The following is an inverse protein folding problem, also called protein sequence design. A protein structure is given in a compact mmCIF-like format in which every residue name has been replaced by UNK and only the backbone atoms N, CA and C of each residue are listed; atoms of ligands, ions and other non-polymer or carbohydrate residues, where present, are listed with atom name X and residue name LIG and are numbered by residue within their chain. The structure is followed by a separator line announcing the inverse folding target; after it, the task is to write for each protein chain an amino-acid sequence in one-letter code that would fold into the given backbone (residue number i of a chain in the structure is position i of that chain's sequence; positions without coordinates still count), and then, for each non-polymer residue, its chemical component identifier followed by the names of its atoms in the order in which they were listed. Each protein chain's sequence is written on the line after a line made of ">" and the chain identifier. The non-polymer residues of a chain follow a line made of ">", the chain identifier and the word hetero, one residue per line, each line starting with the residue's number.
data_IF_445379270077
#
_entry.id   IF_445379270077
#
_cell.length_a   1.000
_cell.length_b   1.000
_cell.length_c   1.000
_cell.angle_alpha   90.00
_cell.angle_beta   90.00
_cell.angle_gamma   90.00
#
_symmetry.space_group_name_H-M   'P 1'
#
loop_
_entity.id
_entity.type
_entity.pdbx_description
1 polymer ?
#
# COMPACT_ATOMS: atom_id res chain seq x y z
N UNK A 1 15.28 4.99 -11.07
CA UNK A 1 13.93 4.96 -10.79
C UNK A 1 14.01 4.73 -9.61
N UNK A 2 12.36 4.79 -8.97
CA UNK A 2 11.98 3.97 -7.82
C UNK A 2 10.92 3.01 -8.42
N UNK A 3 11.08 2.12 -7.06
CA UNK A 3 10.16 0.97 -7.17
C UNK A 3 9.70 0.52 -5.93
N UNK A 4 8.32 0.33 -5.70
CA UNK A 4 7.79 0.00 -4.37
C UNK A 4 6.75 -1.35 -4.35
N UNK A 5 6.59 -1.60 -3.62
CA UNK A 5 5.05 -2.73 -3.43
C UNK A 5 5.12 -2.42 -2.23
N UNK A 6 3.21 -2.84 -2.27
CA UNK A 6 2.42 -2.46 -1.25
C UNK A 6 2.34 -1.31 -0.54
N UNK A 7 1.96 -0.84 1.10
CA UNK A 7 2.66 0.43 0.77
C UNK A 7 3.90 1.27 0.24
N UNK A 8 5.01 0.23 0.11
CA UNK A 8 6.25 1.05 -0.70
C UNK A 8 5.91 1.57 -1.57
N UNK A 9 4.75 1.05 -1.88
CA UNK A 9 4.26 1.53 -3.49
C UNK A 9 3.91 3.41 -3.69
N UNK A 10 3.27 3.16 -2.12
CA UNK A 10 2.40 4.56 -2.09
C UNK A 10 3.55 5.62 -1.64
N UNK A 11 4.66 5.37 -1.05
CA UNK A 11 5.76 5.80 -0.39
C UNK A 11 6.84 6.32 -1.26
N UNK A 12 7.15 5.36 -2.57
CA UNK A 12 7.78 5.76 -3.93
C UNK A 12 7.21 6.89 -4.52
N UNK A 13 5.48 6.78 -5.10
CA UNK A 13 4.64 7.83 -4.94
C UNK A 13 5.32 8.70 -5.14
N UNK A 14 4.80 8.89 -3.44
CA UNK A 14 5.24 10.25 -2.67
C UNK A 14 6.69 10.92 -2.96
N UNK A 15 7.84 9.91 -2.55
CA UNK A 15 8.98 10.66 -2.82
C UNK A 15 9.22 11.07 -4.30
N UNK A 16 8.97 10.15 -5.66
CA UNK A 16 8.63 10.81 -6.77
C UNK A 16 8.15 12.30 -6.78
N UNK A 17 6.79 12.38 -6.75
CA UNK A 17 6.22 13.31 -6.20
C UNK A 17 6.78 15.12 -5.62
N UNK A 18 7.65 14.69 -4.96
CA UNK A 18 9.04 15.46 -4.62
C UNK A 18 10.11 15.83 -5.04
N UNK A 19 10.81 14.22 -5.29
CA UNK A 19 12.11 14.44 -6.28
C UNK A 19 12.26 13.77 -7.03
N UNK A 20 12.54 15.38 -8.10
CA UNK A 20 12.87 15.28 -9.83
C UNK A 20 14.20 14.42 -10.19
N UNK A 21 14.61 13.90 -9.82
CA UNK A 21 15.93 12.91 -9.56
C UNK A 21 15.68 11.42 -9.93
N UNK A 22 14.05 11.08 -9.33
CA UNK A 22 13.56 9.60 -9.69
C UNK A 22 12.71 10.26 -11.39
N UNK A 23 13.47 9.75 -12.21
CA UNK A 23 12.79 9.85 -13.66
C UNK A 23 12.03 8.56 -13.79
N UNK A 24 11.53 7.33 -13.15
CA UNK A 24 10.48 6.48 -13.31
C UNK A 24 9.98 6.02 -12.39
N UNK A 25 8.81 5.37 -12.30
CA UNK A 25 7.86 4.55 -11.02
C UNK A 25 7.54 3.81 -11.35
N UNK A 26 7.76 2.91 -10.98
CA UNK A 26 7.26 0.92 -10.93
C UNK A 26 6.41 0.77 -9.70
N UNK A 27 5.76 0.04 -9.57
CA UNK A 27 4.58 -0.26 -8.54
C UNK A 27 3.93 -1.35 -8.97
N UNK A 28 3.81 -2.15 -7.73
CA UNK A 28 3.29 -3.72 -7.85
C UNK A 28 2.76 -3.75 -6.63
N UNK A 29 1.02 -4.31 -6.44
CA UNK A 29 0.02 -4.00 -5.43
C UNK A 29 0.00 -2.83 -4.91
N UNK A 30 -0.14 -1.20 -5.31
CA UNK A 30 0.01 0.01 -4.70
C UNK A 30 -0.88 0.22 -3.35
N UNK A 31 -0.53 0.39 -2.33
CA UNK A 31 -1.32 1.08 -1.13
C UNK A 31 -1.17 2.10 -1.23
N UNK A 32 -2.25 3.09 -0.99
CA UNK A 32 -2.06 4.00 -0.33
C UNK A 32 -2.46 4.18 1.35
N UNK A 33 -1.04 4.09 2.09
CA UNK A 33 -1.67 3.73 3.44
C UNK A 33 -2.83 4.58 4.24
N UNK A 34 -2.83 5.78 3.67
CA UNK A 34 -4.24 6.68 4.59
C UNK A 34 -5.25 6.07 3.66
N UNK A 35 -5.23 6.22 2.77
CA UNK A 35 -6.77 5.78 2.12
C UNK A 35 -7.57 4.41 2.41
N UNK A 36 -6.73 3.22 2.66
CA UNK A 36 -6.79 2.25 3.04
C UNK A 36 -7.00 2.17 4.39
N UNK A 37 -6.70 2.84 5.15
CA UNK A 37 -7.26 3.11 6.84
C UNK A 37 -8.88 4.01 6.91
N UNK A 38 -8.39 4.80 5.85
CA UNK A 38 -9.40 5.70 5.61
C UNK A 38 -11.09 4.84 5.37
N UNK A 39 -10.79 4.41 4.12
CA UNK A 39 -11.21 3.98 3.41
C UNK A 39 -12.16 1.94 3.35
N UNK A 40 -10.67 1.95 4.13
CA UNK A 40 -10.61 0.01 3.78
C UNK A 40 -10.21 -0.66 3.00
N UNK A 41 -9.83 -2.07 3.40
CA UNK A 41 -9.28 -2.06 2.05
C UNK A 41 -9.97 -2.27 0.26
N UNK A 42 -11.12 -2.95 0.31
CA UNK A 42 -11.89 -2.50 -1.06
C UNK A 42 -12.74 -1.42 -1.29
N UNK A 43 -12.37 0.00 -0.85
CA UNK A 43 -12.78 1.21 -1.06
C UNK A 43 -14.60 1.55 -0.26
N UNK A 44 -14.67 0.32 0.89
CA UNK A 44 -16.08 0.22 1.13
C UNK A 44 -16.74 1.29 2.02
N UNK A 45 -15.60 2.08 2.50
CA UNK A 45 -15.78 2.93 3.59
C UNK A 45 -15.72 4.60 3.19
N UNK A 46 -16.41 5.67 4.00
CA UNK A 46 -16.12 7.17 3.46
C UNK A 46 -15.12 7.73 4.36
N UNK A 47 -14.92 8.82 3.88
CA UNK A 47 -13.56 9.31 5.05
C UNK A 47 -14.28 9.88 6.41
N UNK A 48 -15.69 10.17 5.43
CA UNK A 48 -16.26 10.96 7.16
C UNK A 48 -16.25 10.30 8.33
N UNK A 49 -16.44 8.56 7.65
CA UNK A 49 -17.16 7.53 8.86
C UNK A 49 -15.28 7.20 9.44
N UNK A 50 -14.48 7.34 9.11
CA UNK A 50 -13.19 7.42 9.55
C UNK A 50 -12.77 8.36 10.64
N UNK A 51 -13.43 9.29 10.98
CA UNK A 51 -13.31 10.17 12.50
C UNK A 51 -13.24 9.37 13.73
N UNK A 52 -13.76 8.00 14.02
CA UNK A 52 -13.83 7.28 15.14
C UNK A 52 -12.26 6.81 15.61
N UNK A 53 -10.91 6.77 13.85
CA UNK A 53 -9.72 6.38 14.66
C UNK A 53 -8.94 7.79 15.08
N UNK A 54 -9.39 8.63 14.74
CA UNK A 54 -8.92 10.03 14.96
C UNK A 54 -8.92 10.05 16.73
N UNK A 55 -10.32 9.93 17.22
CA UNK A 55 -10.57 9.92 18.51
C UNK A 55 -9.79 8.71 19.46
N UNK A 56 -9.51 7.42 18.70
CA UNK A 56 -9.18 6.51 19.19
C UNK A 56 -7.71 6.65 19.45
N UNK A 57 -6.52 7.14 18.19
CA UNK A 57 -5.36 7.57 17.81
C UNK A 57 -5.16 8.71 19.26
N UNK A 58 -5.89 9.59 19.39
CA UNK A 58 -5.87 10.47 20.15
C UNK A 58 -5.96 10.27 21.77
N UNK A 59 -7.25 9.20 22.03
CA UNK A 59 -6.90 8.35 23.43
C UNK A 59 -5.75 7.83 23.86
N UNK A 60 -5.45 6.49 22.22
CA UNK A 60 -4.39 6.21 22.79
C UNK A 60 -2.97 6.95 22.92
N UNK A 61 -2.70 8.37 22.95
CA UNK A 61 -1.90 9.08 22.82
C UNK A 61 -1.94 9.63 24.63
N UNK A 62 -3.07 9.83 25.15
CA UNK A 62 -3.68 10.30 26.14
C UNK A 62 -2.99 9.27 27.20
N UNK A 63 -3.12 7.87 27.50
CA UNK A 63 -3.29 6.64 28.18
C UNK A 63 -1.86 5.99 28.01
N UNK A 64 -1.11 6.28 26.83
CA UNK A 64 0.40 5.95 26.62
C UNK A 64 1.08 6.69 27.40
N UNK A 65 1.06 7.82 27.83
CA UNK A 65 2.03 9.07 28.57
C UNK A 65 1.33 8.81 29.84
N UNK A 66 -0.08 8.12 30.11
CA UNK A 66 -0.48 8.05 32.06
C UNK A 66 0.28 7.02 32.03
N UNK A 67 -0.06 5.29 31.47
CA UNK A 67 0.77 4.08 31.63
C UNK A 67 1.89 4.18 31.40
N UNK A 68 2.91 4.55 30.53
CA UNK A 68 4.16 4.38 30.02
C UNK A 68 4.20 3.19 29.44
N UNK A 69 2.87 2.88 28.45
CA UNK A 69 3.07 1.32 27.43
C UNK A 69 2.43 1.91 26.29
N UNK A 70 2.48 1.50 25.28
CA UNK A 70 1.88 1.58 24.03
C UNK A 70 1.33 0.79 23.34
N UNK A 71 0.13 1.20 23.38
CA UNK A 71 -0.70 0.58 22.61
C UNK A 71 -0.48 0.38 21.02
N UNK A 72 -0.55 -0.91 20.72
CA UNK A 72 -0.73 -1.87 18.88
C UNK A 72 -1.61 -1.46 18.23
N UNK A 73 -2.09 -1.67 17.03
CA UNK A 73 -3.02 -2.27 16.24
C UNK A 73 -2.28 -3.32 15.69
N UNK A 74 -2.63 -4.06 15.01
CA UNK A 74 -2.37 -5.55 14.21
C UNK A 74 -2.04 -4.56 12.51
N UNK A 75 -1.08 -5.18 11.34
CA UNK A 75 -0.98 -4.54 10.22
C UNK A 75 -1.80 -5.93 9.52
N UNK A 76 -1.85 -6.92 9.69
CA UNK A 76 -2.17 -8.22 9.23
C UNK A 76 -3.30 -8.44 10.33
N UNK A 77 -4.31 -9.59 9.99
CA UNK A 77 -4.41 -10.26 10.66
C UNK A 77 -3.47 -11.35 11.72
N UNK A 78 -3.71 -11.40 12.96
CA UNK A 78 -3.14 -12.14 13.75
C UNK A 78 -3.62 -13.78 13.82
N UNK A 79 -4.59 -13.92 13.46
CA UNK A 79 -5.43 -15.75 13.37
C UNK A 79 -5.63 -15.83 12.30
N UNK A 80 -5.63 -16.93 12.02
CA UNK A 80 -6.47 -17.36 10.60
C UNK A 80 -8.42 -16.84 10.74
N UNK A 81 -8.72 -17.25 11.66
CA UNK A 81 -9.91 -16.77 11.99
C UNK A 81 -10.56 -15.49 12.00
N UNK A 82 -9.37 -14.89 12.80
CA UNK A 82 -9.65 -13.19 12.55
C UNK A 82 -9.69 -12.51 11.11
N UNK A 83 -9.17 -13.12 10.12
CA UNK A 83 -9.40 -12.76 8.55
C UNK A 83 -10.55 -12.82 7.93
N UNK A 84 -11.71 -11.51 7.72
CA UNK A 84 -12.91 -11.05 7.27
C UNK A 84 -12.85 -12.22 5.98
N UNK A 85 -12.02 -12.18 5.03
CA UNK A 85 -12.06 -12.73 3.70
C UNK A 85 -10.72 -13.64 3.22
N UNK A 86 -11.07 -14.24 2.12
CA UNK A 86 -9.57 -15.31 1.56
C UNK A 86 -8.64 -14.29 1.31
N UNK A 87 -8.72 -13.20 0.78
CA UNK A 87 -7.35 -12.06 0.84
C UNK A 87 -6.38 -11.89 2.00
N UNK A 88 -7.36 -11.44 2.82
CA UNK A 88 -6.62 -11.07 3.95
C UNK A 88 -6.23 -12.26 5.03
N UNK A 89 -7.21 -13.34 4.93
CA UNK A 89 -6.45 -14.89 5.32
C UNK A 89 -5.11 -14.94 4.69
N UNK A 90 -4.84 -14.83 3.26
CA UNK A 90 -3.77 -15.09 2.85
C UNK A 90 -2.86 -13.98 3.16
N UNK A 91 -2.90 -12.93 3.64
CA UNK A 91 -2.08 -11.78 4.42
C UNK A 91 -2.07 -12.47 5.60
N UNK A 92 -2.64 -13.13 6.63
CA UNK A 92 -2.12 -13.45 7.59
C UNK A 92 -1.00 -15.15 7.31
N UNK A 93 -1.63 -15.62 5.99
CA UNK A 93 -0.51 -16.21 6.34
C UNK A 93 0.88 -16.03 5.63
N UNK A 94 1.09 -14.95 4.87
CA UNK A 94 2.02 -14.63 4.42
C UNK A 94 2.92 -14.29 5.68
N UNK A 95 2.33 -13.25 6.56
CA UNK A 95 3.16 -12.18 7.43
C UNK A 95 3.31 -13.22 8.82
N UNK A 96 2.84 -13.92 9.11
CA UNK A 96 2.26 -15.03 10.40
C UNK A 96 2.86 -16.24 10.03
N UNK A 97 3.03 -17.39 9.06
CA UNK A 97 3.98 -18.37 9.02
C UNK A 97 5.31 -18.51 8.21
N UNK A 98 5.41 -19.66 8.14
CA UNK A 98 6.99 -20.19 7.67
C UNK A 98 7.20 -19.55 6.00
N UNK A 99 5.86 -18.81 5.80
CA UNK A 99 5.69 -18.52 4.38
C UNK A 99 6.66 -17.47 4.09
N UNK A 100 6.50 -16.25 4.80
CA UNK A 100 7.39 -15.03 4.55
C UNK A 100 7.49 -14.04 6.55
N UNK A 101 7.04 -14.99 7.41
CA UNK A 101 7.34 -14.59 8.75
C UNK A 101 8.83 -13.78 8.88
N UNK A 102 9.08 -13.18 9.89
CA UNK A 102 10.58 -12.46 10.04
C UNK A 102 10.36 -11.95 11.57
N UNK A 103 11.77 -12.46 12.28
CA UNK A 103 11.26 -12.00 13.70
C UNK A 103 11.75 -10.74 13.96
N UNK A 104 11.90 -10.02 12.77
CA UNK A 104 12.65 -8.33 12.47
C UNK A 104 11.26 -7.43 12.27
N UNK A 105 9.86 -8.27 11.83
CA UNK A 105 9.20 -7.49 11.15
C UNK A 105 7.62 -7.87 11.98
N UNK A 106 7.57 -6.72 13.13
CA UNK A 106 6.59 -6.77 14.47
C UNK A 106 5.10 -7.09 13.93
N UNK A 107 4.78 -6.46 12.56
CA UNK A 107 3.29 -6.58 12.03
C UNK A 107 2.66 -5.70 12.89
N UNK A 108 3.36 -5.12 13.47
CA UNK A 108 2.25 -3.74 13.60
C UNK A 108 2.45 -2.11 14.07
N UNK A 109 1.55 -1.53 14.23
CA UNK A 109 1.34 -0.03 14.19
C UNK A 109 1.23 0.58 15.48
N UNK A 110 1.79 1.44 16.04
CA UNK A 110 1.08 2.25 17.45
C UNK A 110 -0.04 2.83 17.04
N UNK A 111 -1.05 2.18 17.76
CA UNK A 111 -2.15 3.14 18.27
C UNK A 111 -2.15 4.93 17.70
N UNK A 112 -1.53 5.65 18.73
CA UNK A 112 -1.07 6.55 18.41
C UNK A 112 -1.06 7.21 17.27
N UNK A 113 -0.12 6.33 16.39
CA UNK A 113 -0.12 6.73 15.09
C UNK A 113 -0.99 7.11 14.01
N UNK A 114 -2.17 6.51 14.31
CA UNK A 114 -3.74 6.65 13.51
C UNK A 114 -3.92 8.07 13.06
N UNK A 115 -3.99 9.09 14.18
CA UNK A 115 -3.84 10.42 13.50
C UNK A 115 -3.20 10.95 12.52
N UNK A 116 -2.12 10.54 12.08
CA UNK A 116 -1.03 10.77 10.71
C UNK A 116 -1.39 9.59 10.24
N UNK A 117 -1.86 8.69 10.15
CA UNK A 117 -2.01 7.59 9.00
C UNK A 117 -3.30 8.13 8.24
N UNK A 118 -4.39 8.43 9.45
CA UNK A 118 -5.57 8.73 8.68
C UNK A 118 -5.59 10.27 7.76
N UNK A 119 -5.27 10.99 8.32
CA UNK A 119 -4.75 12.40 7.30
C UNK A 119 -3.77 11.88 6.23
N UNK A 120 -3.29 11.33 6.51
CA UNK A 120 -1.97 10.98 5.45
C UNK A 120 -2.54 10.65 3.93
N UNK A 121 -2.19 11.56 3.09
CA UNK A 121 -2.29 10.58 1.80
C UNK A 121 -1.08 10.78 0.61
N UNK A 122 -0.58 9.20 0.78
CA UNK A 122 0.43 9.17 -0.24
C UNK A 122 0.37 9.89 -1.79
N UNK A 123 -0.63 9.92 -2.64
CA UNK A 123 -0.44 10.74 -4.16
C UNK A 123 -1.04 12.25 -3.72
N UNK A 124 -1.21 12.80 -2.64
CA UNK A 124 -1.19 14.18 -2.30
C UNK A 124 -0.24 15.50 -3.19
N UNK A 125 -1.02 16.09 -4.12
CA UNK A 125 -0.20 16.57 -5.43
C UNK A 125 0.21 15.95 -6.41
N UNK A 126 0.05 14.80 -6.78
CA UNK A 126 0.03 14.05 -7.90
C UNK A 126 -0.31 14.28 -9.40
N UNK A 127 -1.62 15.02 -9.08
CA UNK A 127 -2.04 16.08 -10.19
C UNK A 127 -1.55 16.64 -10.73
N UNK A 128 -0.62 17.25 -10.05
CA UNK A 128 0.20 19.05 -10.49
C UNK A 128 1.49 18.28 -10.70
N UNK A 129 2.32 17.64 -9.47
CA UNK A 129 4.34 17.04 -9.52
C UNK A 129 3.89 15.70 -9.94
N UNK A 130 3.28 14.65 -10.43
CA UNK A 130 3.82 13.68 -10.15
C UNK A 130 3.95 13.18 -12.24
N UNK A 131 4.92 13.36 -12.90
CA UNK A 131 4.60 14.17 -14.37
C UNK A 131 5.90 13.08 -15.33
N UNK A 132 6.73 11.96 -14.25
CA UNK A 132 7.15 11.04 -14.19
C UNK A 132 6.59 9.74 -15.04
N UNK A 133 7.46 8.68 -16.34
CA UNK A 133 7.13 7.45 -16.69
C UNK A 133 6.42 6.71 -15.07
N UNK A 134 4.99 6.39 -15.21
CA UNK A 134 4.40 5.52 -14.34
C UNK A 134 3.73 3.76 -14.56
N UNK A 135 4.31 2.91 -14.15
CA UNK A 135 3.77 1.48 -14.37
C UNK A 135 3.20 0.66 -13.27
N UNK A 136 2.39 1.00 -13.00
CA UNK A 136 1.75 -0.33 -12.23
C UNK A 136 1.29 -1.45 -12.41
N UNK A 137 1.37 -2.19 -11.61
CA UNK A 137 0.94 -3.77 -11.91
C UNK A 137 -0.11 -4.15 -10.41
N UNK A 138 -1.11 -4.62 -10.76
CA UNK A 138 -2.29 -4.82 -10.27
C UNK A 138 -2.81 -5.92 -10.28
N UNK A 139 -3.19 -7.31 -9.31
CA UNK A 139 -3.78 -7.93 -9.41
C UNK A 139 -5.55 -7.92 -9.55
N UNK A 140 -6.06 -8.76 -10.98
CA UNK A 140 -7.05 -8.74 -11.56
C UNK A 140 -8.81 -9.15 -10.53
N UNK A 141 -8.32 -9.44 -9.47
CA UNK A 141 -8.72 -10.41 -8.30
C UNK A 141 -8.53 -9.60 -6.99
N UNK A 142 -7.42 -8.55 -6.67
CA UNK A 142 -7.01 -7.77 -5.50
C UNK A 142 -7.84 -6.55 -5.01
N UNK A 143 -8.35 -6.76 -3.85
CA UNK A 143 -8.81 -5.52 -3.54
C UNK A 143 -8.51 -3.85 -2.73
N UNK A 144 -7.30 -4.11 -3.11
CA UNK A 144 -6.52 -3.44 -3.05
C UNK A 144 -6.19 -2.32 -4.12
N UNK A 145 -6.53 -2.96 -5.43
CA UNK A 145 -6.07 -2.72 -7.37
C UNK A 145 -6.71 -1.04 -6.83
N UNK A 146 -8.55 -0.61 -6.53
CA UNK A 146 -8.62 0.43 -6.55
C UNK A 146 -7.28 1.74 -6.14
N UNK A 147 -6.23 1.62 -5.26
CA UNK A 147 -5.58 2.49 -4.98
C UNK A 147 -4.95 2.89 -6.33
N UNK A 148 -4.68 1.81 -6.89
CA UNK A 148 -3.75 2.14 -7.82
C UNK A 148 -4.11 2.77 -9.69
N UNK A 149 -5.55 2.35 -9.36
CA UNK A 149 -6.57 3.12 -10.70
C UNK A 149 -6.31 4.40 -9.73
N UNK A 150 -6.63 5.17 -8.69
CA UNK A 150 -6.38 6.34 -7.94
C UNK A 150 -5.55 7.15 -8.23
N UNK A 151 -4.66 6.64 -8.12
CA UNK A 151 -2.92 7.20 -8.55
C UNK A 151 -2.86 7.91 -9.87
N UNK A 152 -3.17 6.70 -10.71
CA UNK A 152 -3.36 6.46 -12.39
C UNK A 152 -4.34 7.67 -13.10
N UNK A 153 -5.70 7.62 -12.50
CA UNK A 153 -6.34 8.68 -12.47
C UNK A 153 -5.96 10.05 -12.17
N UNK A 154 -5.33 10.18 -11.09
CA UNK A 154 -4.66 11.62 -10.21
C UNK A 154 -3.32 12.01 -11.19
N UNK A 155 -2.35 11.44 -11.38
CA UNK A 155 -1.31 11.92 -11.92
C UNK A 155 -1.49 12.47 -12.85
N UNK A 156 -0.19 13.74 -12.72
CA UNK A 156 -0.40 14.42 -14.42
C UNK A 156 1.13 13.80 -15.55
N UNK A 157 1.00 12.87 -15.25
CA UNK A 157 2.27 12.38 -16.04
C UNK A 157 1.16 11.62 -17.44
N UNK A 158 1.89 11.71 -18.46
CA UNK A 158 1.46 11.51 -20.06
C UNK A 158 2.02 10.38 -20.39
N UNK A 159 2.93 9.55 -19.48
CA UNK A 159 3.51 8.17 -19.99
C UNK A 159 2.83 7.61 -18.31
N UNK A 160 1.69 7.11 -18.53
CA UNK A 160 1.20 6.24 -17.65
C UNK A 160 0.37 4.37 -17.84
N UNK A 161 0.89 3.96 -17.01
CA UNK A 161 -0.43 2.89 -17.45
C UNK A 161 -0.17 1.58 -16.44
N UNK A 162 -1.86 0.41 -16.61
CA UNK A 162 -1.70 -0.36 -15.41
C UNK A 162 -1.89 -1.62 -16.25
N UNK A 163 -0.79 -2.63 -15.85
CA UNK A 163 -0.69 -4.21 -16.04
C UNK A 163 -2.21 -4.90 -15.12
N UNK A 164 -2.44 -5.55 -15.22
CA UNK A 164 -3.33 -6.04 -14.52
C UNK A 164 -3.08 -8.00 -14.97
N UNK A 165 -2.66 -8.42 -13.78
CA UNK A 165 -2.38 -9.81 -13.80
C UNK A 165 -3.58 -10.76 -13.43
N UNK A 166 -4.17 -11.68 -14.32
CA UNK A 166 -4.78 -12.32 -13.92
C UNK A 166 -5.19 -13.30 -13.20
N UNK A 167 -6.30 -13.21 -11.99
CA UNK A 167 -6.38 -13.97 -11.23
C UNK A 167 -5.26 -13.61 -10.16
N UNK A 168 -4.81 -12.98 -10.14
CA UNK A 168 -3.58 -12.46 -9.21
C UNK A 168 -4.83 -11.19 -8.41
N UNK A 169 -4.47 -11.57 -6.71
CA UNK A 169 -4.55 -10.72 -5.48
C UNK A 169 -3.15 -10.29 -4.96
N UNK A 170 -3.37 -9.22 -4.02
CA UNK A 170 -2.45 -8.86 -3.57
C UNK A 170 -1.22 -9.33 -2.90
N UNK A 171 -1.44 -10.36 -2.56
CA UNK A 171 -0.59 -10.96 -1.77
C UNK A 171 0.30 -11.78 -2.49
N UNK A 172 -0.52 -12.31 -3.81
CA UNK A 172 -0.08 -14.07 -4.71
C UNK A 172 0.52 -12.83 -5.57
N UNK A 173 1.28 -11.46 -5.80
CA UNK A 173 1.89 -10.51 -6.71
C UNK A 173 3.46 -10.56 -5.48
N UNK A 174 3.75 -11.29 -4.15
CA UNK A 174 4.60 -11.18 -3.72
C UNK A 174 5.54 -12.16 -3.64
N UNK A 175 4.84 -14.04 -3.84
CA UNK A 175 6.20 -14.26 -4.10
C UNK A 175 5.36 -15.64 -4.87
N UNK A 176 4.22 -15.82 -5.61
CA UNK A 176 3.74 -16.93 -6.36
C UNK A 176 4.64 -16.63 -7.66
N UNK A 177 5.28 -18.14 -7.96
CA UNK A 177 6.34 -17.14 -9.62
C UNK A 177 5.70 -16.58 -10.37
N UNK A 178 5.07 -17.46 -11.29
CA UNK A 178 4.12 -17.05 -12.52
C UNK A 178 3.67 -15.22 -12.10
N UNK A 179 2.72 -15.46 -10.86
CA UNK A 179 2.84 -13.93 -11.24
C UNK A 179 3.72 -13.02 -11.03
N UNK A 180 4.42 -12.82 -9.73
CA UNK A 180 6.00 -12.39 -9.81
C UNK A 180 6.64 -12.23 -11.54
N UNK A 181 6.49 -13.32 -12.29
CA UNK A 181 7.86 -13.26 -13.29
C UNK A 181 6.75 -12.68 -13.93
N UNK A 182 5.56 -12.67 -14.38
CA UNK A 182 4.83 -11.51 -15.29
C UNK A 182 4.98 -10.13 -14.99
N UNK A 183 4.85 -9.34 -13.55
CA UNK A 183 4.81 -8.19 -12.96
C UNK A 183 6.59 -7.70 -13.53
N UNK A 184 7.41 -8.85 -13.33
CA UNK A 184 9.03 -8.77 -13.74
C UNK A 184 9.26 -8.52 -15.79
N UNK A 185 8.46 -9.17 -16.07
CA UNK A 185 8.20 -8.98 -17.29
C UNK A 185 7.72 -7.75 -18.07
N UNK A 186 7.01 -7.09 -17.23
CA UNK A 186 6.38 -5.79 -17.87
C UNK A 186 7.15 -4.62 -17.79
N UNK A 187 7.78 -4.68 -15.91
CA UNK A 187 8.76 -3.93 -15.35
C UNK A 187 10.18 -3.55 -15.76
N UNK A 188 10.95 -5.10 -15.74
CA UNK A 188 12.44 -4.58 -16.08
C UNK A 188 12.67 -4.22 -17.44
N UNK A 189 11.74 -4.50 -18.74
CA UNK A 189 11.62 -3.42 -19.72
C UNK A 189 11.23 -1.81 -19.84
N UNK A 190 10.21 -1.79 -18.75
CA UNK A 190 9.87 -0.14 -18.60
C UNK A 190 10.78 0.58 -18.15
N UNK A 191 11.37 0.03 -17.13
CA UNK A 191 13.09 0.90 -16.12
C UNK A 191 14.12 0.67 -17.62
N UNK A 192 14.23 -0.03 -17.83
CA UNK A 192 15.69 -0.05 -19.12
C UNK A 192 15.54 0.70 -20.17
N UNK A 193 14.15 1.04 -20.76
CA UNK A 193 13.72 2.15 -21.21
C UNK A 193 13.82 3.55 -20.98
N UNK A 194 13.41 3.85 -19.63
CA UNK A 194 13.17 5.03 -19.11
C UNK A 194 14.53 5.41 -18.06
N UNK A 195 15.33 4.61 -18.06
CA UNK A 195 16.80 5.20 -16.94
C UNK A 195 18.03 4.91 -17.86
N UNK A 196 17.91 5.70 -18.82
CA UNK A 196 19.55 5.68 -20.16
C UNK A 196 20.02 6.95 -19.64
#
# INVERSE_FOLDING_TARGET
>A
GAMGICAGAGYSANAAINDRRIKALGMVSAVNIGQMFRNGWENTVKDADAVGYLDFGSNARTTDIASGQFATIPLAPLREEDAPNAELREAWEYYHTPRAEHPNAPGFALTRNLNQIITYDAYNKAEAFLTQPILAVAGSVAGSKWMSDDLLARAASKDKSLHVVEGANHMSLYDVPNFVDEAVSVLAPFFQSRLK
#
